data_IF_564566683039
#
_entry.id   IF_564566683039
#
_cell.length_a   1.000
_cell.length_b   1.000
_cell.length_c   1.000
_cell.angle_alpha   90.00
_cell.angle_beta   90.00
_cell.angle_gamma   90.00
#
_symmetry.space_group_name_H-M   'P 1'
#
loop_
_entity.id
_entity.type
_entity.pdbx_description
1 polymer ?
#
# COMPACT_ATOMS: atom_id res chain seq x y z
N UNK A 1 -4.99 -9.33 12.51
CA UNK A 1 -6.26 -8.37 12.39
C UNK A 1 -5.98 -7.54 13.58
N UNK A 2 -6.07 -7.90 14.62
CA UNK A 2 -4.99 -6.70 16.10
C UNK A 2 -4.02 -5.89 15.60
N UNK A 3 -3.22 -6.25 14.63
CA UNK A 3 -2.11 -5.52 13.93
C UNK A 3 -2.48 -4.65 13.20
N UNK A 4 -3.36 -5.10 12.00
CA UNK A 4 -3.85 -4.06 11.41
C UNK A 4 -4.63 -2.82 11.96
N UNK A 5 -5.67 -2.96 12.75
CA UNK A 5 -6.20 -1.70 13.73
C UNK A 5 -5.39 -1.13 14.35
N UNK A 6 -4.06 -1.46 14.64
CA UNK A 6 -2.98 -0.33 15.67
C UNK A 6 -2.74 0.88 14.30
N UNK A 7 -2.60 0.10 13.18
CA UNK A 7 -1.94 1.29 11.87
C UNK A 7 -2.40 1.90 11.67
N UNK A 8 -4.68 1.74 11.57
CA UNK A 8 -5.10 2.85 10.76
C UNK A 8 -6.76 2.88 11.70
N UNK A 9 -7.05 3.85 11.65
CA UNK A 9 -7.98 4.69 12.36
C UNK A 9 -9.26 4.05 12.20
N UNK A 10 -9.83 3.50 10.80
CA UNK A 10 -10.76 2.83 10.95
C UNK A 10 -10.15 1.78 9.84
N UNK A 11 -11.11 0.18 10.33
CA UNK A 11 -10.82 -0.98 9.39
C UNK A 11 -12.06 -1.93 9.65
N UNK A 12 -12.86 -1.24 8.25
CA UNK A 12 -14.32 -2.00 8.00
C UNK A 12 -13.99 -3.90 7.30
N UNK A 13 -14.64 -4.57 8.55
CA UNK A 13 -14.36 -6.24 8.17
C UNK A 13 -15.93 -6.66 7.38
N UNK A 14 -15.59 -7.01 6.13
CA UNK A 14 -16.70 -7.94 5.57
C UNK A 14 -16.25 -9.45 5.33
N UNK A 15 -17.22 -10.68 5.41
CA UNK A 15 -17.18 -11.89 5.01
C UNK A 15 -17.52 -12.10 3.59
N UNK A 16 -17.26 -13.11 2.99
CA UNK A 16 -17.87 -13.18 1.77
C UNK A 16 -19.08 -13.45 1.27
N UNK A 17 -20.06 -14.13 2.10
CA UNK A 17 -21.42 -13.95 2.42
C UNK A 17 -22.07 -12.95 2.58
N UNK A 18 -21.37 -11.58 3.07
CA UNK A 18 -22.32 -10.30 3.26
C UNK A 18 -21.66 -9.15 2.07
N UNK A 19 -20.55 -9.63 1.18
CA UNK A 19 -20.30 -9.00 -0.12
C UNK A 19 -21.45 -9.88 -0.88
N UNK A 20 -21.64 -10.81 -1.09
CA UNK A 20 -22.88 -11.49 -1.98
C UNK A 20 -23.76 -11.22 -1.51
N UNK A 21 -24.73 -10.70 -0.23
CA UNK A 21 -25.47 -9.66 -0.01
C UNK A 21 -26.02 -8.88 -0.45
N UNK A 22 -24.79 -7.98 -0.71
CA UNK A 22 -24.59 -6.43 -1.20
C UNK A 22 -24.70 -6.58 -2.20
N UNK A 23 -23.75 -7.95 -3.07
CA UNK A 23 -23.94 -7.76 -5.20
C UNK A 23 -25.04 -7.78 -4.91
N UNK A 24 -26.10 -8.41 -4.79
CA UNK A 24 -27.39 -8.98 -5.11
C UNK A 24 -28.15 -7.34 -4.89
N UNK A 25 -28.24 -6.66 -4.32
CA UNK A 25 -29.06 -5.73 -3.69
C UNK A 25 -27.98 -4.16 -4.40
N UNK A 26 -27.12 -4.17 -5.09
CA UNK A 26 -26.46 -3.02 -5.64
C UNK A 26 -26.08 -3.25 -6.82
N UNK A 27 -26.48 -2.67 -7.71
CA UNK A 27 -26.46 -3.42 -9.33
C UNK A 27 -24.77 -2.39 -9.57
N UNK A 28 -24.55 -1.15 -8.99
CA UNK A 28 -23.55 -0.51 -9.28
C UNK A 28 -22.19 -1.53 -9.26
N UNK A 29 -22.30 -2.33 -7.44
CA UNK A 29 -21.56 -2.53 -7.26
C UNK A 29 -20.89 -3.62 -8.07
N UNK A 30 -21.98 -4.49 -8.52
CA UNK A 30 -21.88 -5.65 -8.97
C UNK A 30 -21.16 -5.62 -10.36
N UNK A 31 -21.78 -4.53 -11.08
CA UNK A 31 -21.13 -4.04 -12.23
C UNK A 31 -19.73 -3.96 -12.56
N UNK A 32 -19.28 -2.77 -11.19
CA UNK A 32 -17.49 -2.49 -10.84
C UNK A 32 -17.19 -4.15 -10.89
N UNK A 33 -17.44 -4.75 -9.45
CA UNK A 33 -16.77 -6.43 -8.97
C UNK A 33 -16.97 -7.24 -10.86
N UNK A 34 -17.64 -7.33 -11.15
CA UNK A 34 -17.66 -8.42 -12.70
C UNK A 34 -16.95 -7.81 -13.71
N UNK A 35 -17.12 -6.12 -13.61
CA UNK A 35 -16.05 -5.48 -15.03
C UNK A 35 -14.48 -5.13 -14.37
N UNK A 36 -14.52 -5.74 -13.02
CA UNK A 36 -13.09 -5.87 -12.33
C UNK A 36 -12.21 -6.60 -13.34
N UNK A 37 -10.99 -6.07 -13.89
CA UNK A 37 -9.81 -6.98 -14.77
C UNK A 37 -8.50 -6.76 -13.83
N UNK A 38 -8.01 -8.37 -13.43
CA UNK A 38 -6.97 -8.42 -12.48
C UNK A 38 -6.05 -7.52 -13.80
N UNK A 39 -5.27 -6.64 -13.33
CA UNK A 39 -4.09 -5.87 -14.46
C UNK A 39 -2.82 -6.95 -14.42
N UNK A 40 -2.57 -7.82 -13.76
CA UNK A 40 -1.73 -8.87 -13.88
C UNK A 40 -1.21 -8.85 -12.23
N UNK A 41 0.31 -9.63 -13.10
CA UNK A 41 1.48 -9.52 -12.02
C UNK A 41 2.23 -7.87 -11.70
N UNK A 42 2.07 -7.56 -10.68
CA UNK A 42 2.94 -6.13 -10.26
C UNK A 42 4.09 -5.87 -11.15
N UNK A 43 3.87 -4.57 -12.14
CA UNK A 43 5.34 -4.02 -12.46
C UNK A 43 5.96 -4.21 -11.59
N UNK A 44 7.16 -4.49 -11.72
CA UNK A 44 8.46 -4.27 -10.92
C UNK A 44 9.17 -2.62 -11.09
N UNK A 45 9.17 -2.59 -12.42
CA UNK A 45 9.72 -0.63 -12.44
C UNK A 45 8.72 -0.32 -12.17
N UNK A 46 7.32 -0.03 -12.22
CA UNK A 46 6.56 0.85 -11.65
C UNK A 46 5.93 0.88 -10.27
N UNK A 47 7.34 0.25 -9.39
CA UNK A 47 6.68 -0.22 -7.57
C UNK A 47 8.77 0.76 -7.41
N UNK A 48 9.28 0.82 -8.39
CA UNK A 48 10.80 1.79 -8.19
C UNK A 48 10.52 3.17 -7.73
N UNK A 49 10.46 3.16 -6.49
CA UNK A 49 10.25 4.33 -5.83
C UNK A 49 11.28 5.40 -4.97
N UNK A 50 11.07 6.85 -5.20
CA UNK A 50 12.02 7.55 -4.87
C UNK A 50 12.08 7.51 -3.14
N UNK A 51 12.73 8.66 -2.44
CA UNK A 51 12.42 9.14 -0.97
C UNK A 51 10.73 9.53 -0.59
N UNK A 52 10.47 9.56 0.79
CA UNK A 52 9.07 9.90 1.07
C UNK A 52 9.25 11.22 1.60
N UNK A 53 8.49 12.25 0.33
CA UNK A 53 8.00 13.34 0.75
C UNK A 53 6.71 13.83 1.10
N UNK A 54 6.34 13.97 2.26
CA UNK A 54 4.65 14.02 3.00
C UNK A 54 4.96 15.12 4.29
N UNK A 55 4.81 17.13 4.14
CA UNK A 55 4.96 17.46 5.19
C UNK A 55 3.02 17.06 5.70
N UNK A 56 3.10 17.04 7.14
CA UNK A 56 1.89 17.16 7.71
C UNK A 56 1.27 18.60 7.80
N UNK A 57 2.15 19.57 8.08
CA UNK A 57 1.63 20.78 7.75
C UNK A 57 2.93 21.63 7.13
N UNK A 58 2.27 22.23 6.28
CA UNK A 58 3.36 23.36 4.74
C UNK A 58 3.64 24.57 6.15
N UNK A 59 3.51 24.79 7.00
CA UNK A 59 4.01 25.94 7.65
C UNK A 59 3.43 25.92 9.33
N UNK A 60 4.36 26.25 10.19
CA UNK A 60 4.20 26.24 11.95
C UNK A 60 4.76 27.42 12.17
N UNK A 61 3.79 28.03 12.96
CA UNK A 61 4.71 29.03 13.98
C UNK A 61 4.19 28.53 15.31
N UNK A 62 5.45 29.09 15.77
CA UNK A 62 5.32 28.35 17.02
C UNK A 62 4.93 29.55 18.44
N UNK A 63 4.42 28.84 19.18
CA UNK A 63 3.88 29.66 20.46
C UNK A 63 4.73 29.32 21.53
N UNK A 64 4.56 30.48 22.36
CA UNK A 64 5.48 30.57 23.59
C UNK A 64 5.47 29.22 24.40
N UNK A 65 6.63 28.62 25.06
CA UNK A 65 7.21 27.32 25.36
C UNK A 65 7.21 26.73 24.69
N UNK A 66 6.52 27.11 23.34
CA UNK A 66 6.82 25.12 21.82
C UNK A 66 8.70 25.20 21.46
N UNK A 67 8.88 24.50 20.68
CA UNK A 67 10.25 24.30 20.53
C UNK A 67 10.17 23.35 18.81
N UNK A 68 10.77 23.76 17.98
CA UNK A 68 11.04 22.60 16.71
C UNK A 68 12.29 22.22 16.80
N UNK A 69 11.95 20.54 16.61
CA UNK A 69 13.29 19.73 16.54
C UNK A 69 13.46 19.51 15.39
N UNK A 70 14.23 19.17 14.83
CA UNK A 70 14.08 18.44 13.63
C UNK A 70 15.45 17.00 13.77
N UNK A 71 15.23 15.93 12.82
CA UNK A 71 15.79 14.61 12.73
C UNK A 71 16.13 14.83 11.53
N UNK A 72 17.34 13.69 11.05
CA UNK A 72 17.95 13.76 9.93
C UNK A 72 19.10 12.26 9.97
N UNK A 73 18.77 11.81 8.72
CA UNK A 73 19.60 10.28 9.48
C UNK A 73 20.62 10.52 7.81
N UNK A 74 21.72 10.38 8.75
CA UNK A 74 23.28 10.59 8.12
C UNK A 74 23.34 9.46 7.22
N UNK A 75 23.27 9.91 6.17
CA UNK A 75 24.06 7.99 5.03
C UNK A 75 22.86 7.29 4.92
N UNK A 76 21.15 7.39 4.78
CA UNK A 76 20.20 6.55 5.12
C UNK A 76 20.28 5.62 3.74
N UNK A 77 20.66 5.80 2.59
CA UNK A 77 20.81 5.04 1.51
C UNK A 77 22.19 4.25 1.69
N UNK A 78 23.25 4.57 1.84
CA UNK A 78 24.59 3.68 2.10
C UNK A 78 24.46 2.99 3.20
N UNK A 79 23.45 3.38 4.26
CA UNK A 79 23.42 2.57 5.48
C UNK A 79 22.14 1.22 4.85
N UNK A 80 21.49 1.69 4.65
CA UNK A 80 20.31 0.69 4.19
C UNK A 80 20.75 -0.41 3.33
N UNK A 81 21.80 -0.30 2.32
CA UNK A 81 22.41 -0.90 0.78
C UNK A 81 22.96 -1.85 1.78
N UNK A 82 23.88 -1.46 2.70
CA UNK A 82 24.58 -2.15 3.84
C UNK A 82 24.12 -3.47 4.75
N UNK A 83 23.07 -2.58 4.88
CA UNK A 83 22.16 -3.82 6.35
C UNK A 83 20.90 -4.46 5.65
N UNK A 84 20.52 -4.27 3.88
CA UNK A 84 19.26 -5.19 3.98
C UNK A 84 19.83 -5.91 2.65
N UNK A 85 19.47 -6.70 3.05
CA UNK A 85 19.33 -8.21 1.77
C UNK A 85 18.44 -7.75 0.65
N UNK A 86 19.28 -7.77 -0.55
CA UNK A 86 18.29 -7.09 -1.87
C UNK A 86 17.53 -8.82 -2.29
N UNK A 87 16.61 -8.68 -3.21
CA UNK A 87 16.25 -9.58 -3.80
C UNK A 87 17.04 -9.57 -4.85
N UNK A 88 17.91 -11.02 -5.78
CA UNK A 88 19.19 -11.32 -6.26
C UNK A 88 18.08 -12.53 -7.02
N UNK A 89 18.85 -12.09 -8.44
CA UNK A 89 17.95 -13.12 -9.99
C UNK A 89 16.85 -12.99 -10.62
N UNK A 90 16.37 -13.57 -11.21
CA UNK A 90 15.00 -13.81 -11.83
C UNK A 90 13.82 -13.97 -11.31
N UNK A 91 12.40 -12.88 -11.00
CA UNK A 91 11.80 -12.98 -10.43
C UNK A 91 10.73 -14.24 -10.95
N UNK A 92 9.87 -15.13 -10.03
CA UNK A 92 9.41 -15.93 -10.10
C UNK A 92 8.00 -15.68 -10.25
N UNK A 93 7.01 -15.51 -11.40
CA UNK A 93 5.60 -14.77 -11.08
C UNK A 93 4.88 -16.28 -10.71
N UNK A 94 3.88 -15.92 -9.61
CA UNK A 94 2.97 -16.66 -9.18
C UNK A 94 1.46 -16.52 -9.64
N UNK A 95 1.07 -17.11 -10.86
CA UNK A 95 0.14 -16.83 -10.99
C UNK A 95 -1.24 -17.49 -9.89
N UNK A 96 -2.09 -16.83 -9.54
CA UNK A 96 -2.85 -16.68 -8.23
C UNK A 96 -4.42 -17.44 -9.05
N UNK A 97 -4.29 -16.60 -9.98
CA UNK A 97 -6.02 -16.71 -10.52
C UNK A 97 -5.56 -17.06 -11.77
N UNK A 98 -5.26 -19.00 -12.39
CA UNK A 98 -4.99 -19.17 -13.68
C UNK A 98 -6.17 -19.48 -14.41
N UNK A 99 -7.29 -18.41 -14.13
CA UNK A 99 -8.04 -18.75 -15.29
C UNK A 99 -8.36 -17.11 -16.02
N UNK A 100 -7.36 -16.21 -15.92
CA UNK A 100 -6.89 -14.68 -16.19
C UNK A 100 -5.99 -14.92 -17.03
N UNK A 101 -5.92 -14.35 -18.59
CA UNK A 101 -5.61 -14.59 -19.55
C UNK A 101 -4.97 -13.41 -18.95
N UNK A 102 -3.44 -12.92 -19.14
CA UNK A 102 -2.03 -12.16 -19.05
C UNK A 102 -1.89 -11.84 -20.10
N UNK A 103 -2.02 -12.07 -21.06
CA UNK A 103 -1.13 -12.04 -22.91
C UNK A 103 -2.57 -11.49 -23.55
#
# INVERSE_FOLDING_TARGET
>A
MEFIKTQVARVDIYWECEIYQMLEKDREMRELFYSYIDDGPIDIRSCFYGGRTGPLKLHYKINDGERISYYDVTSLYPFINVTTSYPIGHPKVYIINKNVNWT
#
